data_IF_167201154344
#
_entry.id   IF_167201154344
#
_cell.length_a   1.000
_cell.length_b   1.000
_cell.length_c   1.000
_cell.angle_alpha   90.00
_cell.angle_beta   90.00
_cell.angle_gamma   90.00
#
_symmetry.space_group_name_H-M   'P 1'
#
loop_
_entity.id
_entity.type
_entity.pdbx_description
1 polymer ?
#
# COMPACT_ATOMS: atom_id res chain seq x y z
N UNK A 1 5.94 17.91 9.11
CA UNK A 1 5.81 18.11 7.97
C UNK A 1 4.44 17.72 7.20
N UNK A 2 3.69 18.31 6.54
CA UNK A 2 3.01 17.74 6.00
C UNK A 2 3.82 16.66 4.78
N UNK A 3 2.66 15.81 4.49
CA UNK A 3 2.71 14.80 3.13
C UNK A 3 3.50 15.70 2.00
N UNK A 4 4.38 15.53 1.08
CA UNK A 4 5.18 16.26 0.38
C UNK A 4 4.33 15.78 -1.04
N UNK A 5 3.57 14.47 -0.99
CA UNK A 5 3.05 13.52 -1.71
C UNK A 5 1.45 13.14 -1.32
N UNK A 6 0.81 12.40 -2.69
CA UNK A 6 -0.42 11.83 -1.80
C UNK A 6 -0.21 10.76 -1.28
N UNK A 7 -0.87 10.82 -0.06
CA UNK A 7 -0.69 9.48 1.22
C UNK A 7 -2.33 8.90 1.82
N UNK A 8 -2.62 7.77 1.26
CA UNK A 8 -3.85 7.03 1.80
C UNK A 8 -3.26 6.56 3.37
N UNK A 9 -4.58 6.70 4.02
CA UNK A 9 -4.31 6.36 5.69
C UNK A 9 -4.77 4.87 5.57
N UNK A 10 -3.67 3.72 6.13
CA UNK A 10 -4.52 2.59 6.35
C UNK A 10 -5.65 2.37 7.56
N UNK A 11 -5.94 3.14 8.46
CA UNK A 11 -6.72 3.47 9.39
C UNK A 11 -8.16 3.96 8.54
N UNK A 12 -8.24 4.98 7.31
CA UNK A 12 -9.35 5.57 7.14
C UNK A 12 -9.93 4.78 5.97
N UNK A 13 -9.06 4.36 5.24
CA UNK A 13 -8.98 4.01 3.46
C UNK A 13 -9.19 5.29 2.47
N UNK A 14 -8.44 6.39 3.32
CA UNK A 14 -9.15 8.20 2.37
C UNK A 14 -7.84 8.29 2.03
N UNK A 15 -7.82 9.75 1.63
CA UNK A 15 -6.39 10.55 1.72
C UNK A 15 -6.18 10.96 3.23
N UNK A 16 -4.92 11.23 3.54
CA UNK A 16 -4.80 11.84 4.81
C UNK A 16 -4.96 13.39 4.69
N UNK A 17 -5.21 13.87 5.76
CA UNK A 17 -5.11 15.23 5.80
C UNK A 17 -3.67 15.92 6.62
N UNK A 18 -3.14 16.97 6.26
CA UNK A 18 -2.20 17.21 6.81
C UNK A 18 -1.58 17.33 8.12
N UNK A 19 -3.28 17.64 8.77
CA UNK A 19 -3.35 18.18 10.21
C UNK A 19 -3.58 16.59 10.67
N UNK A 20 -3.85 15.70 10.35
CA UNK A 20 -3.63 14.31 10.99
C UNK A 20 -2.54 13.29 10.85
N UNK A 21 -1.75 13.63 9.33
CA UNK A 21 -0.66 12.98 9.28
C UNK A 21 0.55 13.55 10.38
N UNK A 22 0.68 14.78 11.07
CA UNK A 22 0.67 15.68 12.18
C UNK A 22 0.93 15.09 13.59
N UNK A 23 -0.40 13.98 13.87
CA UNK A 23 -0.62 14.21 15.17
C UNK A 23 -0.39 12.95 15.53
N UNK A 24 0.40 12.96 16.91
CA UNK A 24 0.95 11.82 17.01
C UNK A 24 -0.27 11.09 17.57
N UNK A 25 -1.20 11.16 18.17
CA UNK A 25 -2.62 10.28 18.46
C UNK A 25 -2.91 9.04 17.57
N UNK A 26 -3.15 10.13 16.20
CA UNK A 26 -3.35 9.38 14.63
C UNK A 26 -1.98 8.23 14.69
N UNK A 27 -1.13 8.12 15.12
CA UNK A 27 -0.36 6.89 14.73
C UNK A 27 -0.51 5.70 15.94
N UNK A 28 -0.78 6.40 17.08
CA UNK A 28 -1.20 5.39 18.09
C UNK A 28 -2.21 4.54 17.73
N UNK A 29 -3.35 5.58 17.54
CA UNK A 29 -4.52 4.81 17.16
C UNK A 29 -4.37 3.56 15.67
N UNK A 30 -3.16 4.08 14.77
CA UNK A 30 -2.68 3.19 13.98
C UNK A 30 -2.16 1.84 13.95
N UNK A 31 -2.14 1.71 15.33
CA UNK A 31 -1.26 0.70 16.14
C UNK A 31 -2.25 -0.23 16.31
N UNK A 32 -3.33 0.16 16.72
CA UNK A 32 -4.74 -0.73 17.33
C UNK A 32 -5.85 -0.55 16.62
N UNK A 33 -5.63 0.09 15.44
CA UNK A 33 -7.05 -0.37 14.46
C UNK A 33 -6.81 -1.35 13.03
N UNK A 34 -7.66 -1.68 12.86
CA UNK A 34 -7.55 -2.73 11.99
C UNK A 34 -7.17 -2.09 10.46
N UNK A 35 -6.18 -2.58 9.81
CA UNK A 35 -5.59 -2.10 8.44
C UNK A 35 -6.53 -1.86 7.63
N UNK A 36 -6.81 -1.15 6.57
CA UNK A 36 -7.99 -1.28 6.05
C UNK A 36 -7.35 -1.37 4.55
N UNK A 37 -6.49 -2.07 4.21
CA UNK A 37 -5.68 -2.04 3.05
C UNK A 37 -5.87 -2.39 1.74
N UNK A 38 -7.16 -3.05 1.47
CA UNK A 38 -7.90 -3.17 0.59
C UNK A 38 -8.91 -1.99 0.27
N UNK A 39 -9.16 -0.84 0.67
CA UNK A 39 -10.09 0.49 1.12
C UNK A 39 -8.67 1.09 0.33
N UNK A 40 -7.63 1.22 1.17
CA UNK A 40 -6.43 1.86 0.87
C UNK A 40 -5.90 2.02 -0.18
N UNK A 41 -5.95 0.57 -1.34
CA UNK A 41 -5.83 0.24 -2.15
C UNK A 41 -6.34 0.86 -3.20
N UNK A 42 -7.56 0.38 -3.23
CA UNK A 42 -8.68 1.14 -4.36
C UNK A 42 -8.83 2.40 -4.16
N UNK A 43 -8.29 3.20 -3.33
CA UNK A 43 -8.60 4.84 -3.33
C UNK A 43 -6.98 5.26 -4.18
N UNK A 44 -6.25 4.41 -3.74
CA UNK A 44 -4.76 5.08 -4.23
C UNK A 44 -4.74 4.67 -5.77
N UNK A 45 -5.46 3.46 -6.39
CA UNK A 45 -5.64 3.67 -7.36
C UNK A 45 -6.47 3.91 -8.61
N UNK A 46 -7.67 4.44 -7.84
CA UNK A 46 -8.47 5.02 -8.70
C UNK A 46 -9.21 4.52 -9.49
N UNK A 47 -9.48 4.56 -10.47
CA UNK A 47 -10.08 4.23 -11.86
C UNK A 47 -9.47 3.56 -13.04
N UNK A 48 -8.22 4.63 -12.78
CA UNK A 48 -7.11 4.19 -13.76
C UNK A 48 -6.34 2.89 -13.79
N UNK A 49 -5.52 2.66 -14.65
CA UNK A 49 -4.54 1.58 -14.61
C UNK A 49 -3.44 2.39 -13.86
N UNK A 50 -2.50 1.03 -12.93
CA UNK A 50 -1.61 1.36 -11.86
C UNK A 50 -0.63 0.82 -11.92
N UNK A 51 0.44 1.48 -11.24
CA UNK A 51 1.81 -0.19 -11.08
C UNK A 51 1.91 0.44 -9.89
N UNK A 52 1.78 -0.28 -9.20
CA UNK A 52 1.95 -0.49 -7.63
C UNK A 52 3.65 -0.81 -7.35
N UNK A 53 4.07 -0.58 -6.27
CA UNK A 53 5.74 -1.03 -6.03
C UNK A 53 5.70 -1.04 -4.65
N UNK A 54 6.18 -2.48 -3.89
CA UNK A 54 5.84 -3.13 -2.87
C UNK A 54 6.87 -2.72 -2.23
N UNK A 55 7.48 -1.89 -1.39
CA UNK A 55 8.87 -1.90 -0.70
C UNK A 55 9.14 -2.51 0.40
N UNK A 56 10.06 -3.32 0.34
CA UNK A 56 10.64 -4.61 1.44
C UNK A 56 10.09 -5.82 0.54
N UNK A 57 10.60 -6.71 1.83
CA UNK A 57 10.78 -8.30 1.52
C UNK A 57 9.81 -9.01 1.00
N UNK A 58 9.79 -9.74 -0.34
CA UNK A 58 8.46 -10.49 -0.20
C UNK A 58 7.48 -9.38 -1.52
N UNK A 59 6.36 -10.54 -1.43
CA UNK A 59 5.53 -9.90 -2.31
C UNK A 59 3.89 -9.84 -2.06
N UNK A 60 3.41 -9.72 -0.23
CA UNK A 60 2.51 -10.11 0.38
C UNK A 60 1.65 -8.96 -0.07
N UNK A 61 2.14 -7.67 -0.05
CA UNK A 61 1.37 -6.75 -0.37
C UNK A 61 0.97 -6.70 -1.99
N UNK A 62 1.64 -6.99 -2.79
CA UNK A 62 1.40 -7.22 -3.98
C UNK A 62 0.61 -8.21 -4.67
N UNK A 63 0.25 -9.26 -3.71
CA UNK A 63 -0.92 -10.15 -3.74
C UNK A 63 -2.04 -9.89 -3.18
N UNK A 64 -1.92 -9.36 -1.83
CA UNK A 64 -3.35 -8.53 -1.63
C UNK A 64 -3.94 -7.67 -2.25
N UNK A 65 -3.40 -6.75 -3.07
CA UNK A 65 -3.44 -5.47 -3.73
C UNK A 65 -3.89 -5.85 -5.13
N UNK A 66 -3.56 -7.06 -5.95
CA UNK A 66 -4.20 -7.48 -7.08
C UNK A 66 -5.43 -8.17 -6.84
N UNK A 67 -5.51 -8.93 -5.43
CA UNK A 67 -7.11 -9.32 -4.98
C UNK A 67 -8.25 -8.23 -4.63
N UNK A 68 -7.28 -7.12 -3.90
CA UNK A 68 -8.47 -6.23 -3.78
C UNK A 68 -9.04 -5.24 -5.01
N UNK A 69 -8.43 -5.64 -5.87
CA UNK A 69 -9.08 -4.94 -7.60
C UNK A 69 -9.86 -5.18 -7.78
N UNK A 70 -10.17 -6.52 -7.82
CA UNK A 70 -11.41 -7.82 -8.27
C UNK A 70 -11.18 -7.85 -9.97
N UNK A 71 -11.66 -8.96 -9.96
CA UNK A 71 -12.14 -9.32 -11.57
C UNK A 71 -12.24 -8.66 -12.67
N UNK A 72 -12.57 -6.88 -12.10
CA UNK A 72 -12.95 -6.40 -13.04
C UNK A 72 -12.86 -4.74 -12.82
N UNK A 73 -11.96 -4.60 -12.05
CA UNK A 73 -11.32 -3.39 -11.74
C UNK A 73 -10.02 -2.84 -12.75
N UNK A 74 -9.52 -2.23 -12.64
CA UNK A 74 -8.29 -1.24 -13.65
C UNK A 74 -7.53 -2.01 -13.23
N UNK A 75 -6.80 -2.52 -14.51
CA UNK A 75 -5.50 -3.09 -14.67
C UNK A 75 -4.29 -2.72 -13.71
N UNK A 76 -3.71 -3.51 -13.01
CA UNK A 76 -2.87 -3.28 -11.94
C UNK A 76 -1.74 -4.07 -12.16
N UNK A 77 -0.53 -3.74 -12.59
CA UNK A 77 0.80 -4.61 -12.35
C UNK A 77 1.00 -3.87 -11.23
N UNK A 78 2.00 -5.05 -10.48
CA UNK A 78 2.46 -4.99 -9.11
C UNK A 78 4.18 -5.41 -9.43
N UNK A 79 5.18 -4.63 -8.70
CA UNK A 79 6.94 -4.67 -8.62
C UNK A 79 7.17 -5.15 -7.22
N UNK A 80 8.04 -6.09 -6.58
CA UNK A 80 8.82 -6.34 -5.88
C UNK A 80 9.90 -5.75 -5.51
N UNK A 81 10.05 -4.55 -4.91
CA UNK A 81 11.77 -3.88 -4.77
C UNK A 81 12.98 -5.11 -3.83
N UNK A 82 12.40 -5.82 -2.79
CA UNK A 82 13.16 -7.33 -2.27
C UNK A 82 12.74 -8.21 -2.52
N UNK A 83 13.49 -9.47 -2.55
CA UNK A 83 13.04 -10.63 -2.30
C UNK A 83 13.25 -11.12 -1.17
N UNK A 84 11.83 -12.53 -0.48
CA UNK A 84 12.08 -12.91 0.50
C UNK A 84 13.42 -12.93 1.36
N UNK A 85 13.52 -12.80 2.47
CA UNK A 85 15.25 -13.51 3.36
C UNK A 85 15.36 -15.29 2.97
N UNK A 86 14.29 -15.74 3.00
CA UNK A 86 14.28 -17.10 2.42
C UNK A 86 14.33 -17.63 1.22
N UNK A 87 14.20 -17.07 0.74
CA UNK A 87 14.19 -17.31 -0.98
C UNK A 87 15.62 -17.40 -1.78
N UNK A 88 16.18 -17.94 -1.79
CA UNK A 88 17.93 -17.61 -2.28
C UNK A 88 17.63 -17.87 -4.03
N UNK A 89 18.43 -16.61 -4.57
CA UNK A 89 18.04 -16.64 -5.71
C UNK A 89 19.64 -15.71 -6.06
N UNK A 90 20.11 -15.85 -6.91
CA UNK A 90 21.39 -15.67 -7.54
C UNK A 90 20.89 -14.02 -8.10
N UNK A 91 21.71 -13.17 -7.67
CA UNK A 91 21.29 -11.72 -8.26
C UNK A 91 21.88 -11.72 -9.42
N UNK A 92 22.78 -12.91 -10.19
CA UNK A 92 23.14 -12.64 -11.66
C UNK A 92 22.44 -13.17 -12.80
N UNK A 93 20.94 -14.01 -12.19
CA UNK A 93 20.34 -14.25 -13.56
C UNK A 93 19.61 -13.29 -14.17
#
# INVERSE_FOLDING_TARGET
>A
AAPGLPFVSCVTGRPITAELARDPQYWGTHLRRPVRFADAVRTAIGDGPAVLVEVGPGNTLSTLARAGAGTGGPRCAAVTTMRRPDEAADDGQ
#
